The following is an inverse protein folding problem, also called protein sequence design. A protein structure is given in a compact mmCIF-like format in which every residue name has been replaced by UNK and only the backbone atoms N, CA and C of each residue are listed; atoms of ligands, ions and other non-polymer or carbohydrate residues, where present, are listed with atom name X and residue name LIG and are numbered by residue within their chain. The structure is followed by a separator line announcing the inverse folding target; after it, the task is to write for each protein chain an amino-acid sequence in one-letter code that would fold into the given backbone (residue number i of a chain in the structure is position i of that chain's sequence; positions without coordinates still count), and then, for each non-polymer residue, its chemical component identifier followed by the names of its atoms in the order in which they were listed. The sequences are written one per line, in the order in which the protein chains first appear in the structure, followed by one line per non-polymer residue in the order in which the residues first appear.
data_IF_027125579944
#
_entry.id   IF_027125579944
#
_cell.length_a   1.000
_cell.length_b   1.000
_cell.length_c   1.000
_cell.angle_alpha   90.00
_cell.angle_beta   90.00
_cell.angle_gamma   90.00
#
_symmetry.space_group_name_H-M   'P 1'
#
loop_
_entity.id
_entity.type
_entity.pdbx_description
1 polymer ?
#
# COMPACT_ATOMS: atom_id res chain seq x y z
N UNK A 1 -7.85 14.17 13.27
CA UNK A 1 -7.00 13.42 12.33
C UNK A 1 -7.36 12.85 11.34
N UNK A 2 -6.85 13.41 10.21
CA UNK A 2 -7.36 12.69 8.57
C UNK A 2 -6.47 11.36 8.56
N UNK A 3 -6.68 9.80 8.84
CA UNK A 3 -5.67 8.89 8.90
C UNK A 3 -6.04 8.46 7.21
N UNK A 4 -4.57 8.54 6.73
CA UNK A 4 -4.59 8.92 5.12
C UNK A 4 -4.72 7.37 4.97
N UNK A 5 -5.02 6.49 3.73
CA UNK A 5 -4.89 5.57 3.76
C UNK A 5 -3.76 4.69 3.83
N UNK A 6 -2.99 5.43 3.44
CA UNK A 6 -1.58 4.80 3.40
C UNK A 6 -1.10 4.74 4.88
N UNK A 7 -1.05 5.09 5.92
CA UNK A 7 -0.79 4.80 7.39
C UNK A 7 -1.53 3.62 7.67
N UNK A 8 -3.07 3.20 7.33
CA UNK A 8 -3.74 1.79 7.51
C UNK A 8 -3.28 0.68 6.75
N UNK A 9 -2.80 1.01 5.57
CA UNK A 9 -1.94 -0.29 4.86
C UNK A 9 -0.69 -0.74 5.53
N UNK A 10 -0.09 0.50 6.17
CA UNK A 10 1.18 0.14 6.57
C UNK A 10 1.38 -0.39 7.86
N UNK A 11 0.38 -0.08 9.14
CA UNK A 11 0.25 -1.05 10.03
C UNK A 11 -0.55 -1.98 10.14
N UNK A 12 -1.66 -2.35 8.91
CA UNK A 12 -1.70 -3.82 8.65
C UNK A 12 -0.63 -4.81 8.25
N UNK A 13 0.77 -4.14 7.00
CA UNK A 13 1.59 -4.82 6.82
C UNK A 13 2.47 -5.00 7.87
N UNK A 14 3.04 -4.42 8.77
CA UNK A 14 3.62 -4.57 9.79
C UNK A 14 2.99 -5.58 10.91
N UNK A 15 1.46 -5.30 11.21
CA UNK A 15 0.95 -6.59 12.06
C UNK A 15 0.74 -7.47 11.82
N UNK A 16 1.10 -7.51 10.08
CA UNK A 16 1.34 -9.20 9.74
C UNK A 16 2.99 -9.59 9.04
N UNK A 17 4.25 -9.29 9.17
CA UNK A 17 5.05 -9.44 9.50
C UNK A 17 5.51 -8.87 7.74
N UNK A 18 4.55 -8.26 6.79
CA UNK A 18 5.12 -8.89 5.21
C UNK A 18 5.92 -7.46 5.13
N UNK A 19 7.35 -7.84 4.60
CA UNK A 19 7.96 -6.70 3.97
C UNK A 19 7.39 -5.97 2.87
N UNK A 20 7.80 -4.76 2.71
CA UNK A 20 7.02 -3.95 1.63
C UNK A 20 7.12 -3.99 0.15
N UNK A 21 8.46 -4.59 -0.37
CA UNK A 21 8.38 -5.24 -1.52
C UNK A 21 7.70 -6.64 -1.95
N UNK A 22 7.43 -7.49 -0.89
CA UNK A 22 6.43 -8.17 -0.86
C UNK A 22 5.15 -7.92 -1.73
N UNK A 23 4.60 -6.61 -0.66
CA UNK A 23 3.33 -6.47 -0.91
C UNK A 23 3.18 -5.69 -1.81
N UNK A 24 4.05 -4.76 -2.88
CA UNK A 24 4.97 -4.15 -3.71
C UNK A 24 4.32 -5.00 -5.24
N UNK A 25 5.48 -6.19 -4.87
CA UNK A 25 5.12 -7.17 -6.03
C UNK A 25 3.77 -8.09 -5.95
N UNK A 26 3.14 -8.24 -4.84
CA UNK A 26 1.64 -8.73 -5.11
C UNK A 26 0.76 -8.08 -5.71
N UNK A 27 0.58 -6.58 -5.48
CA UNK A 27 0.06 -5.49 -6.20
C UNK A 27 0.69 -5.54 -7.13
N UNK A 28 1.60 -5.35 -7.90
CA UNK A 28 1.97 -4.91 -9.36
C UNK A 28 2.66 -3.81 -9.06
N UNK A 29 2.85 -3.50 -8.02
CA UNK A 29 3.07 -1.49 -8.19
C UNK A 29 4.88 -1.65 -7.64
N UNK A 30 5.64 -0.34 -8.32
CA UNK A 30 6.76 -0.26 -7.82
C UNK A 30 7.06 -0.14 -6.17
N UNK A 31 7.75 -1.10 -5.55
CA UNK A 31 8.45 -0.45 -4.18
C UNK A 31 8.44 1.05 -4.18
N UNK A 32 9.26 1.68 -4.80
CA UNK A 32 9.05 3.14 -3.91
C UNK A 32 7.89 4.27 -4.60
N UNK A 33 7.10 3.64 -5.63
CA UNK A 33 5.62 4.21 -5.58
C UNK A 33 5.23 3.64 -4.51
N UNK A 34 4.57 2.31 -4.13
CA UNK A 34 4.28 1.81 -2.78
C UNK A 34 5.20 2.72 -1.54
N UNK A 35 6.37 2.73 -1.40
CA UNK A 35 6.53 3.26 -0.65
C UNK A 35 5.91 4.90 -0.22
N UNK A 36 5.43 5.56 -1.18
CA UNK A 36 5.06 6.72 -1.60
C UNK A 36 3.53 6.89 -0.67
N UNK A 37 2.70 5.84 -1.05
CA UNK A 37 1.76 5.53 -1.27
C UNK A 37 1.50 5.28 1.04
N UNK A 38 2.14 4.72 1.40
CA UNK A 38 2.55 4.05 2.72
C UNK A 38 2.49 5.55 3.74
N UNK A 39 3.29 6.40 2.86
CA UNK A 39 3.97 7.71 3.68
C UNK A 39 2.71 8.56 3.80
N UNK A 40 1.77 8.71 2.45
CA UNK A 40 0.98 9.70 2.63
C UNK A 40 1.13 10.64 1.52
N UNK A 41 2.28 10.41 1.00
CA UNK A 41 2.69 11.24 -0.17
C UNK A 41 1.98 11.47 -1.69
N UNK A 42 1.26 10.29 -2.13
CA UNK A 42 0.45 10.25 -2.96
C UNK A 42 -0.83 9.85 -2.69
N UNK A 43 -1.76 10.43 -3.35
CA UNK A 43 -3.34 10.08 -2.94
C UNK A 43 -3.29 9.22 -4.34
N UNK A 44 -3.71 7.54 -3.81
CA UNK A 44 -3.59 6.71 -5.37
C UNK A 44 -4.73 6.33 -5.29
N UNK A 45 -5.50 6.28 -6.70
CA UNK A 45 -6.76 5.51 -6.72
C UNK A 45 -6.36 4.18 -7.06
N UNK A 46 -6.92 2.80 -6.44
CA UNK A 46 -6.99 1.89 -6.92
C UNK A 46 -7.92 1.59 -7.47
N UNK A 47 -8.00 1.63 -8.62
CA UNK A 47 -9.44 0.48 -9.02
C UNK A 47 -8.75 -1.18 -8.94
N UNK A 48 -10.06 -1.30 -8.24
CA UNK A 48 -9.88 -3.04 -7.44
C UNK A 48 -10.39 -3.36 -8.83
N UNK A 49 -10.25 -3.41 -10.10
CA UNK A 49 -10.85 -5.08 -10.71
C UNK A 49 -11.31 -6.32 -10.43
N UNK A 50 -11.95 -6.86 -9.98
CA UNK A 50 -12.40 -8.35 -9.25
C UNK A 50 -11.56 -8.67 -10.43
N UNK A 51 -10.75 -10.12 -10.31
CA UNK A 51 -10.61 -11.09 -10.95
C UNK A 51 -11.30 -12.04 -10.78
N UNK A 52 -12.93 -12.27 -11.71
CA UNK A 52 -13.93 -13.15 -11.69
C UNK A 52 -13.12 -14.57 -11.87
#
# INVERSE_FOLDING_TARGET
MNMLFGNKIKELRDENGIMQCHLAALLEIDTPMFSKIERGDRSVKVVFEEVK
#
